data_IF_176230394821
#
_entry.id   IF_176230394821
#
_cell.length_a   1.000
_cell.length_b   1.000
_cell.length_c   1.000
_cell.angle_alpha   90.00
_cell.angle_beta   90.00
_cell.angle_gamma   90.00
#
_symmetry.space_group_name_H-M   'P 1'
#
loop_
_entity.id
_entity.type
_entity.pdbx_description
1 polymer ?
#
# COMPACT_ATOMS: atom_id res chain seq x y z
N UNK A 1 -17.28 32.74 17.33
CA UNK A 1 -17.21 32.03 16.95
C UNK A 1 -16.95 30.86 18.21
N UNK A 2 -17.21 29.34 17.34
CA UNK A 2 -17.48 28.35 18.70
C UNK A 2 -15.76 27.75 18.48
N UNK A 3 -15.52 27.57 19.90
CA UNK A 3 -14.52 26.15 19.35
C UNK A 3 -14.80 25.09 19.48
N UNK A 4 -14.07 24.79 18.25
CA UNK A 4 -13.51 23.50 18.06
C UNK A 4 -12.49 22.72 18.40
N UNK A 5 -12.77 21.25 19.11
CA UNK A 5 -11.88 20.89 19.40
C UNK A 5 -10.96 20.03 18.34
N UNK A 6 -10.91 19.67 17.36
CA UNK A 6 -10.12 19.24 16.23
C UNK A 6 -10.94 20.48 14.42
N UNK A 7 -9.90 20.27 13.45
CA UNK A 7 -10.41 21.02 12.29
C UNK A 7 -11.54 19.58 11.49
N UNK A 8 -12.71 20.22 11.37
CA UNK A 8 -13.62 19.68 11.21
C UNK A 8 -13.18 18.95 9.53
N UNK A 9 -13.59 17.41 9.39
CA UNK A 9 -13.35 16.66 7.95
C UNK A 9 -14.29 17.29 6.88
N UNK A 10 -15.19 18.34 7.12
CA UNK A 10 -15.07 19.28 5.82
C UNK A 10 -15.11 20.93 6.15
N UNK A 11 -13.86 21.05 6.65
CA UNK A 11 -13.66 21.98 5.95
C UNK A 11 -12.33 21.95 4.97
N UNK A 12 -12.52 23.45 4.64
CA UNK A 12 -11.74 22.80 2.91
C UNK A 12 -10.70 24.55 3.09
N UNK A 13 -10.58 25.14 3.33
CA UNK A 13 -9.96 25.75 3.90
C UNK A 13 -9.93 26.61 5.15
N UNK A 14 -8.01 27.01 5.91
CA UNK A 14 -7.55 27.30 6.90
C UNK A 14 -7.16 29.24 6.72
N UNK A 15 -7.51 29.79 8.09
CA UNK A 15 -6.35 30.41 8.16
C UNK A 15 -5.90 30.64 9.60
N UNK A 16 -5.13 31.43 9.56
CA UNK A 16 -4.47 32.34 10.90
C UNK A 16 -4.64 33.35 11.41
N UNK A 17 -5.53 33.71 12.43
CA UNK A 17 -5.48 35.25 13.16
C UNK A 17 -4.40 35.50 13.89
N UNK A 18 -3.94 36.74 13.20
CA UNK A 18 -2.57 37.24 13.43
C UNK A 18 -2.35 37.70 15.20
N UNK A 19 -3.67 37.97 15.72
CA UNK A 19 -3.32 38.18 17.14
C UNK A 19 -3.60 37.23 17.70
N UNK A 20 -4.62 36.24 17.57
CA UNK A 20 -4.82 35.30 18.68
C UNK A 20 -3.89 33.92 18.66
N UNK A 21 -3.45 33.98 17.45
CA UNK A 21 -2.96 32.66 16.51
C UNK A 21 -3.77 31.34 16.68
N UNK A 22 -4.72 31.53 16.56
CA UNK A 22 -5.83 30.26 16.39
C UNK A 22 -6.00 30.41 14.55
N UNK A 23 -6.55 29.24 14.64
CA UNK A 23 -6.60 27.82 13.24
C UNK A 23 -7.83 28.47 13.23
N UNK A 24 -8.49 29.32 12.38
CA UNK A 24 -9.90 29.22 11.66
C UNK A 24 -10.31 28.48 10.79
N UNK A 25 -10.89 27.83 10.79
CA UNK A 25 -11.60 26.74 9.70
C UNK A 25 -13.02 27.43 9.05
N UNK A 26 -12.77 26.76 7.64
CA UNK A 26 -13.75 27.71 6.83
C UNK A 26 -14.19 26.06 5.64
N UNK A 27 -15.60 26.11 5.41
CA UNK A 27 -15.91 25.46 4.60
C UNK A 27 -15.93 26.08 3.16
N UNK A 28 -16.10 25.10 2.03
CA UNK A 28 -16.14 25.48 0.36
C UNK A 28 -16.65 26.93 0.02
N UNK A 29 -17.79 27.34 0.77
CA UNK A 29 -18.23 28.52 0.87
C UNK A 29 -17.76 29.96 1.47
N UNK A 30 -16.57 29.42 2.06
CA UNK A 30 -16.11 30.62 3.07
C UNK A 30 -16.69 30.57 4.27
N UNK A 31 -17.81 30.16 4.94
CA UNK A 31 -18.91 30.23 5.86
C UNK A 31 -17.50 29.55 6.90
N UNK A 32 -17.60 30.55 8.19
CA UNK A 32 -16.99 30.50 9.31
C UNK A 32 -17.58 28.57 10.21
N UNK A 33 -16.80 27.97 10.71
CA UNK A 33 -17.21 26.78 11.01
C UNK A 33 -16.68 27.11 12.62
N UNK A 34 -15.78 27.44 13.00
CA UNK A 34 -14.98 27.93 14.20
C UNK A 34 -13.88 28.02 14.20
N UNK A 35 -13.02 28.04 15.29
CA UNK A 35 -11.74 28.06 15.20
C UNK A 35 -10.90 26.96 16.17
N UNK A 36 -9.87 26.50 15.95
CA UNK A 36 -9.34 25.39 17.07
C UNK A 36 -8.36 26.36 17.72
N UNK A 37 -7.59 25.34 18.91
CA UNK A 37 -6.57 26.07 20.23
C UNK A 37 -5.61 25.48 19.37
N UNK A 38 -4.37 26.26 19.34
CA UNK A 38 -2.97 25.48 18.99
C UNK A 38 -2.80 24.51 20.11
N UNK A 39 -2.97 24.36 21.36
CA UNK A 39 -2.36 22.98 22.41
C UNK A 39 -3.53 22.24 22.49
N UNK A 40 -4.74 22.07 21.21
CA UNK A 40 -5.52 20.86 21.47
C UNK A 40 -4.80 19.98 20.49
N UNK A 41 -3.79 20.45 19.30
CA UNK A 41 -3.16 19.81 18.22
C UNK A 41 -1.75 18.84 19.20
N UNK A 42 -1.47 19.24 19.83
CA UNK A 42 0.23 18.91 20.41
C UNK A 42 -0.27 17.33 20.80
N UNK A 43 -1.95 16.51 21.11
CA UNK A 43 -1.97 15.46 21.59
C UNK A 43 -2.55 14.18 20.23
N UNK A 44 -2.77 15.16 19.33
CA UNK A 44 -3.56 14.20 17.73
C UNK A 44 -2.37 13.29 17.23
N UNK A 45 -1.10 13.64 17.27
CA UNK A 45 0.66 13.56 16.71
C UNK A 45 0.98 11.84 16.54
N UNK A 46 0.27 11.67 17.71
CA UNK A 46 0.84 9.68 18.18
C UNK A 46 0.15 8.74 18.19
N UNK A 47 -0.94 8.43 17.08
CA UNK A 47 -1.47 7.59 16.64
C UNK A 47 -1.59 7.07 15.23
N UNK A 48 -0.77 7.94 14.38
CA UNK A 48 -0.57 7.42 12.84
C UNK A 48 0.85 7.30 12.41
N UNK A 49 1.04 6.00 13.05
CA UNK A 49 2.07 5.60 12.44
C UNK A 49 2.06 4.86 11.73
N UNK A 50 1.01 5.41 10.26
CA UNK A 50 1.31 4.35 8.95
C UNK A 50 2.66 4.74 7.44
N UNK A 51 2.10 4.33 6.77
CA UNK A 51 3.12 4.49 5.97
C UNK A 51 3.14 6.00 5.37
N UNK A 52 3.88 6.87 6.16
CA UNK A 52 3.43 8.15 5.22
C UNK A 52 4.26 8.93 5.74
N UNK A 53 5.29 9.77 5.46
CA UNK A 53 6.34 10.54 5.38
C UNK A 53 5.93 12.02 5.08
N UNK A 54 6.27 13.15 5.42
CA UNK A 54 5.98 14.26 5.13
C UNK A 54 6.80 15.00 4.30
N UNK A 55 6.35 15.97 3.68
CA UNK A 55 6.78 16.95 2.53
C UNK A 55 6.78 17.65 2.67
N UNK A 56 7.80 18.13 2.04
CA UNK A 56 8.58 19.56 2.27
C UNK A 56 7.68 20.51 1.09
N UNK A 57 8.13 21.75 1.36
CA UNK A 57 7.49 22.68 0.34
C UNK A 57 7.65 22.46 -0.87
N UNK A 58 8.50 22.06 -1.06
CA UNK A 58 9.17 21.67 -2.60
C UNK A 58 8.62 20.32 -3.27
N UNK A 59 9.09 19.58 -1.82
CA UNK A 59 8.11 18.13 -2.66
C UNK A 59 6.50 18.58 -3.03
N UNK A 60 5.73 19.07 -2.13
CA UNK A 60 4.70 19.67 -2.61
C UNK A 60 4.52 20.38 -3.90
N UNK A 61 5.09 21.47 -4.09
CA UNK A 61 5.42 22.07 -5.65
C UNK A 61 5.76 20.65 -6.67
N UNK A 62 6.65 19.84 -6.39
CA UNK A 62 7.10 19.14 -7.45
C UNK A 62 5.33 17.58 -8.00
N UNK A 63 4.80 17.95 -6.78
CA UNK A 63 3.55 16.95 -6.52
C UNK A 63 3.18 17.53 -8.21
N UNK A 64 2.90 15.90 -8.86
CA UNK A 64 2.48 16.03 -10.37
C UNK A 64 2.03 16.98 -11.08
N UNK A 65 2.05 17.96 -12.08
CA UNK A 65 1.75 18.92 -12.98
C UNK A 65 0.47 17.64 -13.47
N UNK A 66 -1.11 18.11 -12.99
CA UNK A 66 -1.37 18.93 -12.64
C UNK A 66 -1.94 19.31 -11.08
N UNK A 67 -1.38 18.75 -10.74
CA UNK A 67 -1.64 18.73 -8.95
C UNK A 67 -1.11 19.98 -8.61
N UNK A 68 -0.23 20.42 -8.67
CA UNK A 68 0.22 21.44 -7.82
C UNK A 68 -0.51 22.67 -8.64
N UNK A 69 -0.72 23.12 -9.68
CA UNK A 69 -1.06 23.73 -10.69
C UNK A 69 -2.86 24.19 -10.03
N UNK A 70 -3.28 22.88 -9.84
CA UNK A 70 -4.95 23.22 -9.56
C UNK A 70 -4.55 23.93 -7.68
N UNK A 71 -3.99 23.16 -7.16
CA UNK A 71 -3.74 24.12 -5.30
C UNK A 71 -3.02 25.21 -5.81
N UNK A 72 -2.63 25.83 -6.72
CA UNK A 72 -2.04 27.28 -7.07
C UNK A 72 -2.99 28.32 -7.76
N UNK A 73 -3.44 27.51 -8.45
CA UNK A 73 -5.17 28.41 -9.42
C UNK A 73 -6.00 28.67 -8.43
N UNK A 74 -6.16 27.64 -7.58
CA UNK A 74 -7.38 27.58 -6.48
C UNK A 74 -7.09 28.92 -5.32
N UNK A 75 -5.62 29.11 -4.79
CA UNK A 75 -5.05 29.81 -3.91
C UNK A 75 -4.88 31.34 -4.72
N UNK A 76 -4.64 31.15 -6.02
CA UNK A 76 -4.86 32.72 -6.53
C UNK A 76 -6.20 33.03 -6.86
N UNK A 77 -7.02 32.19 -7.03
CA UNK A 77 -8.98 32.41 -7.39
C UNK A 77 -9.00 32.93 -5.87
N UNK A 78 -9.13 32.60 -4.66
CA UNK A 78 -9.66 32.81 -3.12
C UNK A 78 -9.03 33.91 -2.97
N UNK A 79 -7.82 33.89 -2.93
CA UNK A 79 -6.48 35.56 -2.02
C UNK A 79 -5.63 36.32 -3.35
N UNK A 80 -5.64 35.85 -4.59
CA UNK A 80 -4.97 36.63 -5.78
C UNK A 80 -4.03 36.18 -5.04
N UNK A 81 -2.95 36.58 -6.69
CA UNK A 81 -1.25 35.76 -7.10
C UNK A 81 -0.25 36.87 -6.73
N UNK A 82 -0.54 37.42 -5.26
CA UNK A 82 0.31 38.43 -4.63
C UNK A 82 1.54 37.38 -4.30
N UNK A 83 2.75 38.25 -4.19
CA UNK A 83 3.76 37.30 -3.16
C UNK A 83 3.61 36.97 -2.28
N UNK A 84 3.54 35.58 -2.09
CA UNK A 84 3.26 34.71 -0.96
C UNK A 84 5.12 33.69 -0.88
N UNK A 85 4.79 32.81 0.11
CA UNK A 85 5.76 31.94 0.90
C UNK A 85 4.49 30.25 0.74
N UNK A 86 5.22 29.19 0.32
CA UNK A 86 4.47 27.96 0.10
C UNK A 86 5.29 27.01 1.69
N UNK A 87 4.38 26.86 2.53
CA UNK A 87 4.72 26.41 3.75
C UNK A 87 3.91 25.02 4.10
N UNK A 88 4.67 23.89 4.27
CA UNK A 88 4.52 22.92 4.64
C UNK A 88 4.72 22.57 6.27
N UNK A 89 4.32 21.64 7.22
CA UNK A 89 5.07 21.10 8.34
C UNK A 89 6.05 22.02 8.97
N UNK A 90 5.39 23.30 9.04
CA UNK A 90 5.75 24.07 10.16
C UNK A 90 5.70 23.93 11.26
N UNK A 91 6.73 23.99 12.57
CA UNK A 91 6.50 24.28 14.07
C UNK A 91 5.47 25.06 14.62
N UNK A 92 4.65 26.21 13.63
CA UNK A 92 3.82 27.04 14.03
C UNK A 92 2.38 26.14 13.45
N UNK A 93 2.49 25.50 12.78
CA UNK A 93 1.21 24.56 11.94
C UNK A 93 0.99 22.75 12.14
N UNK A 94 1.77 22.45 13.27
CA UNK A 94 1.93 20.94 13.35
C UNK A 94 1.01 20.09 13.10
N UNK A 95 -0.30 20.53 13.42
CA UNK A 95 -1.30 19.39 13.30
C UNK A 95 -2.05 19.23 11.71
N UNK A 96 -1.66 19.74 10.46
CA UNK A 96 -1.92 19.67 9.56
C UNK A 96 -1.31 19.69 8.54
N UNK A 97 -0.30 18.41 8.54
CA UNK A 97 0.80 18.56 7.99
C UNK A 97 0.26 18.23 6.22
N UNK A 98 1.12 18.55 5.38
CA UNK A 98 1.63 17.84 3.87
C UNK A 98 2.20 16.74 4.39
N UNK A 99 1.30 15.18 3.34
CA UNK A 99 2.26 13.90 4.02
C UNK A 99 2.16 13.75 2.99
N UNK A 100 2.82 12.61 2.54
CA UNK A 100 3.02 11.21 1.21
C UNK A 100 2.70 10.20 1.67
N UNK A 101 1.94 9.24 1.31
CA UNK A 101 1.37 8.14 2.23
C UNK A 101 1.59 6.97 1.19
N UNK A 102 2.28 5.63 1.63
CA UNK A 102 1.92 4.18 0.69
C UNK A 102 0.46 3.63 0.64
N UNK A 103 0.44 3.36 -0.24
CA UNK A 103 -1.19 2.73 -0.33
C UNK A 103 -0.85 1.20 -0.75
N UNK A 104 -1.75 0.48 -0.76
CA UNK A 104 -1.97 -1.07 -1.00
C UNK A 104 -1.71 -1.00 -2.42
N UNK A 105 -1.12 -1.57 -2.87
CA UNK A 105 -0.17 -1.86 -4.48
C UNK A 105 -1.55 -2.30 -5.55
N UNK A 106 -2.37 -3.08 -4.79
CA UNK A 106 -3.52 -3.82 -5.95
C UNK A 106 -2.87 -5.13 -6.17
N UNK A 107 -3.16 -6.03 -7.04
CA UNK A 107 -3.09 -6.73 -7.86
C UNK A 107 -2.07 -6.66 -8.68
N UNK A 108 -1.68 -7.45 -8.78
CA UNK A 108 -0.08 -7.62 -9.81
C UNK A 108 -0.62 -7.90 -10.95
N UNK A 109 -0.50 -7.35 -12.63
CA UNK A 109 -0.71 -7.89 -13.56
C UNK A 109 0.51 -8.74 -14.30
N UNK A 110 0.07 -10.03 -14.42
CA UNK A 110 0.59 -11.32 -14.92
C UNK A 110 0.73 -11.14 -16.48
N UNK A 111 2.16 -10.86 -16.98
CA UNK A 111 2.68 -11.49 -18.22
C UNK A 111 2.82 -12.56 -18.86
N UNK A 112 1.94 -12.86 -19.72
CA UNK A 112 1.57 -14.01 -20.71
C UNK A 112 1.20 -15.22 -19.69
N UNK A 113 1.49 -16.22 -20.24
CA UNK A 113 0.97 -17.57 -19.79
C UNK A 113 1.58 -18.11 -18.59
N UNK A 114 1.33 -18.58 -17.79
CA UNK A 114 2.01 -19.43 -16.80
C UNK A 114 2.82 -20.56 -16.72
N UNK A 115 3.73 -20.50 -16.67
CA UNK A 115 5.24 -21.85 -17.00
C UNK A 115 4.74 -22.68 -16.30
N UNK A 116 4.31 -23.86 -16.43
CA UNK A 116 4.01 -25.32 -15.12
C UNK A 116 4.44 -26.40 -15.79
N UNK A 117 5.45 -27.23 -14.93
CA UNK A 117 5.81 -28.57 -14.69
C UNK A 117 5.33 -29.35 -13.39
N UNK A 118 4.77 -30.19 -14.17
CA UNK A 118 4.33 -31.43 -13.40
C UNK A 118 5.32 -32.58 -13.09
N UNK A 119 5.95 -33.12 -11.78
CA UNK A 119 6.61 -34.06 -11.28
C UNK A 119 6.13 -34.70 -10.54
N UNK A 120 6.14 -36.19 -10.15
CA UNK A 120 5.27 -37.16 -9.81
C UNK A 120 6.38 -37.82 -8.96
N UNK A 121 6.31 -37.56 -8.29
CA UNK A 121 6.37 -38.39 -6.94
C UNK A 121 6.56 -39.67 -6.48
N UNK A 122 7.09 -40.43 -6.20
CA UNK A 122 6.40 -42.08 -5.73
C UNK A 122 6.91 -42.74 -4.74
N UNK A 123 6.42 -43.21 -3.21
CA UNK A 123 6.79 -43.77 -2.37
C UNK A 123 6.32 -45.13 -2.28
N UNK A 124 7.05 -46.20 -2.66
CA UNK A 124 6.78 -47.83 -2.50
C UNK A 124 7.55 -48.07 -1.03
N UNK A 125 5.54 -48.84 -0.41
CA UNK A 125 6.17 -49.34 0.34
C UNK A 125 5.75 -51.09 0.27
N UNK A 126 6.23 -52.00 1.33
CA UNK A 126 6.07 -53.25 1.09
C UNK A 126 6.02 -53.71 2.71
N UNK A 127 4.67 -54.47 3.18
CA UNK A 127 4.26 -55.12 4.11
C UNK A 127 4.59 -56.37 3.54
N UNK A 128 5.39 -57.22 4.78
CA UNK A 128 5.80 -58.48 4.76
C UNK A 128 5.04 -59.33 6.06
N UNK A 129 4.71 -60.38 5.85
CA UNK A 129 4.15 -61.48 7.21
C UNK A 129 2.92 -61.15 7.31
N UNK A 130 2.11 -60.27 7.44
CA UNK A 130 0.53 -60.04 7.66
C UNK A 130 -0.01 -59.27 7.16
N UNK A 131 -1.08 -58.66 7.20
CA UNK A 131 -1.92 -57.43 6.47
C UNK A 131 -1.61 -56.42 7.16
N UNK A 132 -0.81 -55.10 7.12
CA UNK A 132 -0.39 -53.96 7.64
C UNK A 132 -1.45 -52.76 6.86
N UNK A 133 -1.30 -51.78 7.76
CA UNK A 133 -1.33 -50.54 7.22
C UNK A 133 0.08 -49.87 7.20
N UNK A 134 0.05 -49.30 6.01
CA UNK A 134 0.85 -48.14 5.59
C UNK A 134 0.69 -46.46 6.04
N UNK A 135 0.73 -46.21 6.90
CA UNK A 135 1.10 -44.64 6.75
C UNK A 135 1.58 -43.52 6.22
N UNK A 136 1.39 -42.63 4.94
CA UNK A 136 1.34 -41.84 4.57
C UNK A 136 0.93 -40.80 4.90
N UNK A 137 2.56 -39.55 5.01
CA UNK A 137 1.80 -38.02 5.42
C UNK A 137 1.77 -37.60 4.10
N UNK A 138 0.55 -36.95 3.99
CA UNK A 138 0.34 -35.85 2.65
C UNK A 138 0.39 -34.27 3.07
N UNK A 139 0.85 -33.97 2.37
CA UNK A 139 0.53 -32.45 2.07
C UNK A 139 -0.26 -31.90 0.80
N UNK A 140 -0.91 -31.38 0.88
CA UNK A 140 -2.26 -30.56 0.10
C UNK A 140 -2.13 -29.15 0.23
N UNK A 141 -2.56 -28.50 -0.91
CA UNK A 141 -2.74 -26.92 -1.05
C UNK A 141 -1.38 -26.79 -1.68
N UNK A 142 -1.40 -25.31 -1.56
CA UNK A 142 -0.76 -23.98 -2.37
C UNK A 142 0.31 -23.56 -1.93
N UNK A 143 1.81 -23.54 -1.81
CA UNK A 143 2.98 -22.35 -1.53
C UNK A 143 3.35 -21.50 -2.61
N UNK A 144 3.31 -20.43 -1.94
CA UNK A 144 3.18 -19.20 -2.87
C UNK A 144 4.70 -18.66 -2.33
N UNK A 145 5.53 -17.98 -3.41
CA UNK A 145 6.43 -17.18 -3.52
C UNK A 145 6.80 -16.31 -4.38
N UNK A 146 6.45 -15.01 -3.99
CA UNK A 146 6.81 -13.76 -5.29
C UNK A 146 7.95 -13.14 -4.57
N UNK A 147 8.94 -12.55 -5.84
CA UNK A 147 9.94 -11.38 -5.46
C UNK A 147 9.30 -10.92 -6.31
N UNK A 148 9.81 -9.16 -5.56
CA UNK A 148 9.11 -8.20 -6.18
C UNK A 148 10.84 -7.50 -6.36
N UNK A 149 10.83 -6.68 -7.45
CA UNK A 149 11.87 -5.57 -8.05
C UNK A 149 12.03 -4.54 -8.12
N UNK A 150 11.58 -3.24 -7.34
CA UNK A 150 12.16 -2.23 -8.22
C UNK A 150 12.43 -2.03 -9.31
N UNK A 151 11.63 -1.70 -10.69
CA UNK A 151 12.44 -1.25 -11.74
C UNK A 151 11.65 0.37 -11.88
N UNK A 152 10.88 1.15 -11.41
CA UNK A 152 10.98 2.73 -11.00
C UNK A 152 10.97 3.28 -9.80
N UNK A 153 11.69 4.03 -9.43
CA UNK A 153 11.34 4.85 -8.23
C UNK A 153 10.23 5.80 -8.00
N UNK A 154 9.57 5.47 -7.24
CA UNK A 154 8.33 6.81 -7.00
C UNK A 154 9.36 8.25 -6.96
N UNK A 155 9.23 9.78 -7.77
CA UNK A 155 9.47 10.77 -7.83
C UNK A 155 9.96 11.54 -6.60
N UNK A 156 9.26 11.37 -5.47
CA UNK A 156 9.36 12.06 -4.09
C UNK A 156 10.18 10.69 -3.28
N UNK A 157 11.20 11.21 -2.69
CA UNK A 157 12.07 9.98 -1.71
C UNK A 157 11.06 9.76 -0.47
N UNK A 158 10.78 8.74 -0.27
CA UNK A 158 10.28 8.30 0.93
C UNK A 158 11.37 7.58 1.65
N UNK A 159 12.37 8.10 2.81
CA UNK A 159 13.05 7.77 3.44
C UNK A 159 13.54 5.89 4.28
N UNK A 160 12.07 5.80 4.08
CA UNK A 160 12.07 4.47 4.94
C UNK A 160 11.06 2.95 3.73
N UNK A 161 11.61 1.88 4.54
CA UNK A 161 10.88 0.74 4.00
C UNK A 161 9.47 0.94 4.28
N UNK A 162 8.33 0.86 3.53
CA UNK A 162 6.79 0.82 3.33
C UNK A 162 6.72 -0.65 3.70
N UNK A 163 5.41 -1.09 4.42
CA UNK A 163 4.75 -2.15 3.71
C UNK A 163 3.31 -1.82 3.89
N UNK A 164 3.45 -2.67 2.54
CA UNK A 164 1.45 -3.13 1.56
C UNK A 164 1.62 -4.44 1.03
N UNK A 165 0.21 -4.00 1.68
CA UNK A 165 -0.49 -5.58 0.88
C UNK A 165 -0.38 -5.29 -1.25
N UNK A 166 0.12 -6.65 -1.60
CA UNK A 166 0.18 -6.55 -2.88
C UNK A 166 -0.58 -8.11 -3.30
N UNK A 167 -1.68 -8.10 -4.05
CA UNK A 167 -2.17 -9.06 -4.70
C UNK A 167 -1.67 -10.09 -5.65
N UNK A 168 -1.57 -10.94 -5.13
CA UNK A 168 -0.79 -11.99 -6.35
C UNK A 168 -1.84 -12.98 -6.56
N UNK A 169 -2.23 -13.19 -8.33
CA UNK A 169 -2.68 -13.88 -8.88
C UNK A 169 -2.41 -15.21 -8.32
N UNK A 170 -3.34 -16.15 -7.97
CA UNK A 170 -3.20 -17.51 -7.87
C UNK A 170 -2.88 -18.39 -9.44
N UNK A 171 -1.80 -18.66 -9.63
CA UNK A 171 -0.77 -19.01 -10.90
C UNK A 171 -1.42 -20.17 -11.56
N UNK A 172 -2.09 -21.12 -10.61
CA UNK A 172 -2.81 -22.15 -11.44
C UNK A 172 -4.46 -22.19 -11.53
N UNK A 173 -4.67 -20.86 -11.23
CA UNK A 173 -6.42 -20.28 -11.56
C UNK A 173 -6.26 -18.71 -11.10
N UNK A 174 -6.13 -18.08 -12.36
CA UNK A 174 -6.11 -16.76 -12.57
C UNK A 174 -7.24 -16.19 -11.85
N UNK A 175 -8.22 -16.92 -11.81
CA UNK A 175 -9.35 -16.13 -10.82
C UNK A 175 -9.86 -15.70 -9.41
N UNK A 176 -8.50 -16.40 -8.70
CA UNK A 176 -8.35 -15.73 -7.61
C UNK A 176 -7.06 -15.85 -6.89
N UNK A 177 -6.93 -14.60 -6.23
CA UNK A 177 -6.23 -13.61 -5.97
C UNK A 177 -5.46 -13.95 -4.13
N UNK A 178 -4.48 -13.81 -3.89
CA UNK A 178 -3.92 -14.18 -2.88
C UNK A 178 -3.18 -12.82 -2.25
N UNK A 179 -3.99 -11.82 -1.27
CA UNK A 179 -2.66 -10.53 -0.61
C UNK A 179 -1.68 -11.39 0.28
N UNK A 180 -0.72 -10.83 0.20
CA UNK A 180 0.24 -11.00 0.85
C UNK A 180 1.17 -9.57 1.08
N UNK A 181 2.11 -9.63 2.40
CA UNK A 181 2.44 -8.48 2.52
C UNK A 181 3.64 -8.22 2.05
N UNK A 182 4.21 -6.94 1.08
CA UNK A 182 5.36 -6.82 0.75
C UNK A 182 6.36 -5.60 1.24
N UNK A 183 7.20 -5.69 1.51
CA UNK A 183 8.09 -4.16 1.99
C UNK A 183 8.88 -3.90 0.28
N UNK A 184 8.49 -2.44 0.38
CA UNK A 184 9.55 -1.64 -0.61
C UNK A 184 10.51 -0.80 -0.22
N UNK A 185 11.37 -0.67 -0.52
CA UNK A 185 12.12 0.52 -0.08
C UNK A 185 12.26 1.73 -1.71
N UNK A 186 12.03 2.56 -1.59
CA UNK A 186 12.10 3.76 -2.78
C UNK A 186 13.87 3.26 -3.36
N UNK A 187 14.16 2.18 -3.61
CA UNK A 187 15.70 2.24 -4.45
C UNK A 187 15.60 1.00 -5.59
N UNK A 188 15.69 1.61 -6.67
CA UNK A 188 16.16 1.08 -8.23
C UNK A 188 16.73 -0.53 -7.78
N UNK A 189 16.32 -1.60 -7.83
CA UNK A 189 16.68 -2.75 -8.21
C UNK A 189 17.08 -3.54 -6.96
N UNK A 190 16.20 -2.71 -6.04
CA UNK A 190 15.74 -3.78 -4.48
C UNK A 190 15.11 -4.48 -5.01
N UNK A 191 15.33 -5.68 -4.49
CA UNK A 191 14.37 -6.85 -4.16
C UNK A 191 13.83 -7.42 -3.40
N UNK A 192 12.85 -7.32 -2.59
CA UNK A 192 12.17 -8.10 -1.47
C UNK A 192 11.32 -9.53 -1.81
N UNK A 193 11.25 -10.75 -1.25
CA UNK A 193 10.55 -11.93 -1.36
C UNK A 193 9.48 -11.84 -0.49
N UNK A 194 7.95 -12.37 -0.51
CA UNK A 194 7.03 -12.46 -0.11
C UNK A 194 6.77 -13.76 0.00
N UNK A 195 6.50 -14.68 0.92
CA UNK A 195 5.74 -16.00 1.07
C UNK A 195 4.49 -16.07 1.65
N UNK A 196 3.76 -16.98 1.46
CA UNK A 196 2.40 -16.90 1.68
C UNK A 196 2.48 -19.24 1.54
N UNK A 197 2.31 -19.54 2.99
CA UNK A 197 2.20 -21.10 2.68
C UNK A 197 0.73 -21.18 2.79
N UNK A 198 -0.45 -22.07 2.01
CA UNK A 198 -1.64 -22.46 3.05
C UNK A 198 -1.42 -24.08 2.63
N UNK A 199 -0.56 -25.18 2.56
CA UNK A 199 -0.62 -26.33 2.38
C UNK A 199 -1.10 -26.46 3.93
N UNK A 200 -1.48 -27.76 3.87
CA UNK A 200 -2.08 -28.58 4.86
C UNK A 200 -1.68 -30.27 5.12
N UNK A 201 -0.83 -30.72 6.33
CA UNK A 201 -0.27 -31.88 6.22
C UNK A 201 -1.57 -32.70 7.04
N UNK A 202 -1.70 -33.67 6.18
CA UNK A 202 -2.90 -34.50 6.27
C UNK A 202 -1.92 -36.30 6.70
N UNK A 203 -2.73 -37.51 6.97
CA UNK A 203 -1.66 -38.41 7.61
C UNK A 203 -3.27 -39.22 6.80
N UNK A 204 -2.81 -40.03 5.95
CA UNK A 204 -3.60 -41.08 4.72
C UNK A 204 -2.95 -42.61 5.58
N UNK A 205 -3.95 -43.56 6.22
CA UNK A 205 -3.84 -44.73 5.98
C UNK A 205 -4.50 -45.81 4.87
N UNK A 206 -3.04 -46.57 4.56
CA UNK A 206 -3.73 -47.43 3.46
C UNK A 206 -3.51 -48.83 3.90
N UNK A 207 -4.37 -49.51 3.63
CA UNK A 207 -4.65 -51.13 4.17
C UNK A 207 -3.62 -51.71 3.08
N UNK A 208 -2.60 -52.72 3.64
CA UNK A 208 -1.53 -53.23 2.55
C UNK A 208 -1.89 -54.90 2.80
N UNK A 209 -2.72 -55.62 1.94
CA UNK A 209 -2.56 -57.34 2.29
C UNK A 209 -0.99 -57.18 1.84
N UNK A 210 -1.03 -58.52 3.12
CA UNK A 210 0.05 -59.34 2.39
C UNK A 210 0.72 -59.82 1.58
N UNK A 211 2.11 -59.78 1.36
CA UNK A 211 3.04 -59.90 0.30
C UNK A 211 2.70 -59.04 -0.43
N UNK A 212 1.88 -57.89 -0.41
CA UNK A 212 1.51 -56.73 -1.44
C UNK A 212 2.60 -55.42 -1.22
N UNK A 213 2.92 -55.06 -2.15
CA UNK A 213 3.90 -53.68 -2.43
C UNK A 213 2.62 -52.44 -2.83
N UNK A 214 2.36 -51.41 -2.14
CA UNK A 214 1.62 -50.81 -2.36
C UNK A 214 2.66 -49.59 -3.25
N UNK A 215 2.67 -48.76 -4.21
CA UNK A 215 2.90 -47.37 -4.67
C UNK A 215 2.21 -46.11 -4.43
N UNK A 216 2.08 -45.64 -3.88
CA UNK A 216 1.86 -43.95 -3.67
C UNK A 216 2.17 -42.93 -4.62
N UNK A 217 1.83 -42.38 -5.75
CA UNK A 217 2.24 -41.10 -6.41
C UNK A 217 0.94 -40.09 -6.53
N UNK A 218 1.86 -39.00 -5.80
CA UNK A 218 1.45 -38.10 -6.26
C UNK A 218 2.07 -37.18 -6.85
N UNK A 219 1.27 -35.91 -7.31
CA UNK A 219 1.90 -34.85 -8.57
C UNK A 219 2.38 -33.62 -7.82
N UNK A 220 3.20 -33.00 -8.11
CA UNK A 220 3.46 -31.76 -8.01
C UNK A 220 4.06 -30.59 -8.82
N UNK A 221 2.99 -30.11 -8.79
CA UNK A 221 2.78 -29.21 -10.30
C UNK A 221 3.58 -27.63 -9.69
N UNK A 222 4.93 -27.31 -10.31
CA UNK A 222 5.34 -25.81 -10.04
C UNK A 222 4.89 -25.35 -11.72
N UNK A 223 4.39 -24.21 -11.11
CA UNK A 223 4.36 -23.04 -11.80
C UNK A 223 4.94 -22.03 -11.93
N UNK A 224 5.22 -21.31 -12.58
CA UNK A 224 6.04 -19.72 -12.90
C UNK A 224 5.61 -18.67 -13.61
N UNK A 225 5.10 -17.91 -13.47
CA UNK A 225 5.22 -16.12 -14.10
C UNK A 225 5.77 -15.35 -13.52
N UNK A 226 5.40 -14.33 -14.61
CA UNK A 226 6.39 -12.70 -14.01
C UNK A 226 5.19 -12.13 -14.15
N UNK A 227 5.08 -10.62 -13.76
CA UNK A 227 4.17 -9.70 -13.76
C UNK A 227 4.90 -8.63 -13.24
N UNK A 228 3.83 -7.31 -13.28
CA UNK A 228 4.41 -6.27 -12.90
C UNK A 228 3.28 -5.34 -12.09
N UNK A 229 3.79 -4.23 -11.37
CA UNK A 229 2.94 -3.51 -10.18
C UNK A 229 3.47 -2.15 -9.81
N UNK A 230 2.40 -1.33 -9.38
CA UNK A 230 2.96 -0.13 -8.78
C UNK A 230 2.39 -0.22 -7.26
N UNK A 231 3.56 0.81 -6.48
CA UNK A 231 2.88 1.22 -5.11
C UNK A 231 2.52 2.40 -5.31
N UNK A 232 1.07 2.91 -4.85
CA UNK A 232 1.08 4.54 -4.89
C UNK A 232 1.32 5.04 -4.21
N UNK A 233 2.02 6.20 -3.93
CA UNK A 233 2.49 7.19 -2.96
C UNK A 233 1.47 8.66 -3.39
N UNK A 234 0.91 8.83 -2.29
CA UNK A 234 -0.57 9.56 -2.64
C UNK A 234 -0.12 10.83 -1.04
N UNK A 235 -0.09 11.89 -1.90
CA UNK A 235 -0.17 13.13 -1.03
C UNK A 235 -1.38 13.59 -0.55
N UNK A 236 -1.73 14.18 0.32
CA UNK A 236 -2.84 14.32 1.57
C UNK A 236 -2.43 15.43 2.39
N UNK A 237 -3.37 16.34 3.53
CA UNK A 237 -2.91 17.21 3.94
C UNK A 237 -2.87 18.62 3.89
N UNK A 238 -2.42 19.35 4.31
CA UNK A 238 -2.89 20.81 4.12
C UNK A 238 -1.70 21.51 3.36
N UNK A 239 -1.65 22.52 2.54
CA UNK A 239 -0.26 23.49 2.12
C UNK A 239 -0.69 24.69 2.62
N UNK A 240 -0.11 25.49 3.44
CA UNK A 240 -0.61 26.80 3.74
C UNK A 240 0.61 28.01 2.41
N UNK A 241 -0.42 28.73 2.35
CA UNK A 241 0.35 30.19 1.49
C UNK A 241 0.68 31.25 2.64
N UNK A 242 1.37 32.25 2.62
CA UNK A 242 1.92 32.93 3.36
C UNK A 242 2.22 34.43 2.55
N UNK A 243 1.14 34.82 2.20
CA UNK A 243 1.39 36.26 2.01
C UNK A 243 1.94 37.70 2.34
N UNK A 244 2.49 38.07 1.81
CA UNK A 244 3.14 39.36 2.15
C UNK A 244 2.68 40.50 3.00
N UNK A 245 1.09 40.40 2.08
CA UNK A 245 0.21 41.51 2.42
C UNK A 245 -1.16 40.63 2.78
N UNK A 246 -2.11 41.12 3.59
CA UNK A 246 -3.10 41.01 4.44
C UNK A 246 -4.56 40.48 2.85
N UNK A 247 -4.41 39.38 2.85
CA UNK A 247 -5.21 39.00 1.69
C UNK A 247 -6.99 38.65 2.82
N UNK A 248 -8.18 38.71 2.59
CA UNK A 248 -9.49 38.40 2.96
C UNK A 248 -9.33 38.67 4.49
N UNK A 249 -8.10 39.40 5.12
CA UNK A 249 -7.98 39.68 6.54
C UNK A 249 -7.02 39.11 6.81
N UNK A 250 -6.50 37.99 6.70
CA UNK A 250 -5.07 37.04 7.11
C UNK A 250 -4.15 37.11 6.22
N UNK A 251 -2.75 36.51 6.78
CA UNK A 251 -1.67 36.83 5.98
C UNK A 251 -1.40 35.57 5.76
N UNK A 252 -1.80 34.57 6.65
CA UNK A 252 -1.62 33.08 5.95
C UNK A 252 -2.92 32.16 5.80
N UNK A 253 -2.82 31.30 4.68
CA UNK A 253 -4.27 30.85 4.46
C UNK A 253 -3.53 29.49 4.14
N UNK A 254 -4.55 28.43 3.76
CA UNK A 254 -4.14 26.85 3.66
C UNK A 254 -5.65 26.33 2.92
N UNK A 255 -4.71 25.18 1.98
CA UNK A 255 -5.93 24.24 1.57
C UNK A 255 -5.35 22.45 1.95
N UNK A 256 -6.44 22.39 1.52
CA UNK A 256 -6.56 20.91 1.93
C UNK A 256 -5.82 19.82 0.36
N UNK A 257 -5.04 19.12 0.27
CA UNK A 257 -4.73 18.70 -1.17
C UNK A 257 -5.99 17.73 -1.62
N UNK A 258 -6.26 16.95 -0.62
CA UNK A 258 -7.01 16.33 -1.30
C UNK A 258 -8.45 16.58 -1.58
N UNK A 259 -8.74 17.95 -1.35
CA UNK A 259 -9.76 18.20 -1.79
C UNK A 259 -9.90 19.32 -2.89
N UNK A 260 -9.09 19.89 -3.13
CA UNK A 260 -8.40 20.71 -4.46
C UNK A 260 -8.06 19.48 -5.70
N UNK A 261 -7.01 18.61 -5.41
CA UNK A 261 -6.58 17.80 -6.42
C UNK A 261 -7.40 16.42 -6.10
N UNK A 262 -8.60 16.13 -6.14
CA UNK A 262 -9.59 15.51 -5.99
C UNK A 262 -9.48 14.07 -7.10
N UNK A 263 -9.06 14.72 -8.09
CA UNK A 263 -8.27 13.15 -9.11
C UNK A 263 -6.99 12.41 -8.03
N UNK A 264 -7.23 11.39 -7.57
CA UNK A 264 -5.93 10.89 -6.55
C UNK A 264 -4.73 10.76 -7.57
N UNK A 265 -4.79 10.89 -9.08
CA UNK A 265 -3.75 10.05 -9.61
C UNK A 265 -3.07 11.49 -9.94
N UNK A 266 -3.43 12.62 -10.30
CA UNK A 266 -2.90 13.87 -10.31
C UNK A 266 -2.02 14.24 -8.77
N UNK A 267 -2.22 14.07 -7.80
CA UNK A 267 -1.69 13.53 -6.68
C UNK A 267 -0.52 12.57 -5.92
N UNK A 268 -0.23 11.86 -7.05
CA UNK A 268 0.35 10.77 -6.62
C UNK A 268 1.84 10.37 -7.20
N UNK A 269 2.33 9.84 -6.80
CA UNK A 269 3.25 9.16 -7.47
C UNK A 269 3.80 7.66 -7.39
N UNK A 270 4.31 6.85 -8.49
CA UNK A 270 4.35 5.59 -8.25
C UNK A 270 5.65 5.21 -8.14
N UNK A 271 5.96 3.70 -7.22
CA UNK A 271 7.22 2.81 -7.29
C UNK A 271 6.78 1.73 -7.87
N UNK A 272 7.45 1.48 -9.23
CA UNK A 272 6.84 0.36 -10.25
C UNK A 272 8.02 -0.81 -9.73
N UNK A 273 7.42 -2.21 -9.60
CA UNK A 273 8.17 -3.19 -9.62
C UNK A 273 8.15 -4.39 -10.13
N UNK A 274 8.80 -5.14 -11.14
CA UNK A 274 8.29 -6.28 -11.54
C UNK A 274 8.92 -7.38 -10.40
N UNK A 275 7.48 -8.29 -10.99
CA UNK A 275 7.05 -9.93 -9.77
C UNK A 275 7.73 -10.74 -10.55
N UNK A 276 8.63 -11.84 -9.91
CA UNK A 276 8.09 -13.01 -10.42
C UNK A 276 7.63 -13.71 -9.13
N UNK A 277 6.56 -14.46 -9.55
CA UNK A 277 5.49 -15.61 -8.90
C UNK A 277 5.95 -17.27 -9.30
N UNK A 278 6.01 -17.62 -8.50
CA UNK A 278 5.90 -19.22 -8.15
C UNK A 278 4.28 -19.59 -6.90
N UNK A 279 4.33 -20.52 -7.76
CA UNK A 279 3.32 -21.34 -6.65
C UNK A 279 3.83 -23.04 -7.12
N UNK A 280 3.69 -23.33 -6.12
CA UNK A 280 3.71 -25.35 -5.99
C UNK A 280 2.72 -25.59 -5.04
N UNK A 281 1.67 -25.82 -6.10
CA UNK A 281 0.49 -26.99 -5.57
C UNK A 281 0.56 -28.85 -5.93
N UNK A 282 0.07 -28.93 -4.69
CA UNK A 282 0.21 -30.54 -4.97
C UNK A 282 -1.05 -31.28 -5.02
N UNK A 283 -0.79 -32.11 -5.78
CA UNK A 283 -2.10 -32.72 -6.80
C UNK A 283 -2.37 -34.03 -6.03
N UNK A 284 -3.84 -34.42 -6.22
CA UNK A 284 -3.97 -35.94 -5.81
C UNK A 284 -3.25 -37.11 -5.61
N UNK A 285 -3.30 -38.09 -4.53
CA UNK A 285 -2.82 -39.24 -4.66
C UNK A 285 -3.57 -40.32 -5.18
N UNK A 286 -2.91 -41.11 -5.61
CA UNK A 286 -3.18 -42.60 -6.52
C UNK A 286 -2.28 -43.63 -5.36
N UNK A 287 -2.79 -44.26 -4.68
CA UNK A 287 -2.46 -45.36 -4.44
C UNK A 287 -3.09 -46.53 -5.36
N UNK A 288 -1.88 -47.23 -5.44
CA UNK A 288 -1.78 -48.38 -6.45
C UNK A 288 -0.68 -49.92 -5.57
N UNK A 289 -2.05 -50.71 -5.12
CA UNK A 289 -1.50 -51.99 -4.49
C UNK A 289 -1.55 -52.88 -4.80
#
# INVERSE_FOLDING_TARGET
MPRLESVPAHATKLAIDDVTKRIIAYDARGVHLGFVERSAFLKAKRDDVGACSSMSADDVQKLTVPGWDQLEQKANDNWGDGSRKIVTNDEDYPEQPAQICAEDAGDITIDGDPECTTQTQSLDTTVSGTNGTATVSETTGTKFSSSQTVSQEASLAIGETVSVKVGIPEVADVTSTTSVEAKFTNTLSTTETSENNQQTTQTVAIAVPNGNSCKVNFDVTTCTTQGSGQVPFVATGWVWFEYDDKTEGHYKWALKIDDIVANKDDRSTFLKFDAQVKSDTNGEYKADC
#
